data_IF_152098826178
#
_entry.id   IF_152098826178
#
_cell.length_a   1.000
_cell.length_b   1.000
_cell.length_c   1.000
_cell.angle_alpha   90.00
_cell.angle_beta   90.00
_cell.angle_gamma   90.00
#
_symmetry.space_group_name_H-M   'P 1'
#
loop_
_entity.id
_entity.type
_entity.pdbx_description
1 polymer ?
#
# COMPACT_ATOMS: atom_id res chain seq x y z
N UNK A 1 33.06 8.92 1.36
CA UNK A 1 32.06 7.41 1.66
C UNK A 1 30.81 8.03 0.85
N UNK A 2 30.52 7.98 -0.68
CA UNK A 2 29.37 8.48 -0.83
C UNK A 2 28.71 7.96 -2.09
N UNK A 3 28.57 6.36 -2.05
CA UNK A 3 27.91 5.43 -2.26
C UNK A 3 26.52 5.36 -1.46
N UNK A 4 25.96 5.29 -0.91
CA UNK A 4 25.08 5.92 0.32
C UNK A 4 23.77 6.34 -0.33
N UNK A 5 24.16 7.63 -0.93
CA UNK A 5 23.49 8.57 -0.94
C UNK A 5 21.96 8.02 -2.08
N UNK A 6 22.16 7.55 -3.29
CA UNK A 6 21.19 7.25 -4.21
C UNK A 6 20.27 5.89 -3.87
N UNK A 7 20.96 5.15 -3.13
CA UNK A 7 20.01 3.88 -2.67
C UNK A 7 18.83 4.39 -1.77
N UNK A 8 19.66 5.46 -0.38
CA UNK A 8 18.08 6.05 0.64
C UNK A 8 18.14 6.56 -0.07
N UNK A 9 17.82 7.54 -0.97
CA UNK A 9 16.56 8.08 -1.75
C UNK A 9 15.59 7.29 -2.39
N UNK A 10 16.32 6.39 -3.45
CA UNK A 10 15.28 5.18 -4.20
C UNK A 10 14.59 4.62 -3.16
N UNK A 11 14.98 4.04 -1.98
CA UNK A 11 14.07 3.44 -0.83
C UNK A 11 12.94 4.55 -0.01
N UNK A 12 13.52 5.90 0.09
CA UNK A 12 12.34 6.96 0.18
C UNK A 12 11.03 7.19 -0.53
N UNK A 13 11.58 7.54 -1.86
CA UNK A 13 10.68 7.59 -2.71
C UNK A 13 10.11 6.67 -2.90
N UNK A 14 10.35 5.38 -3.00
CA UNK A 14 9.58 3.99 -2.91
C UNK A 14 8.87 3.53 -1.87
N UNK A 15 9.29 4.20 -0.69
CA UNK A 15 8.00 4.10 0.48
C UNK A 15 6.98 5.28 0.36
N UNK A 16 7.34 6.55 -0.16
CA UNK A 16 6.21 7.66 -0.52
C UNK A 16 5.29 7.34 -1.60
N UNK A 17 5.93 6.52 -2.56
CA UNK A 17 4.58 6.08 -3.43
C UNK A 17 3.87 5.05 -2.70
N UNK A 18 4.17 4.24 -1.99
CA UNK A 18 3.57 3.24 -1.49
C UNK A 18 2.73 3.47 -0.75
N UNK A 19 3.05 4.73 0.43
CA UNK A 19 2.27 5.30 1.43
C UNK A 19 1.06 5.85 0.13
N UNK A 20 1.46 6.93 -0.52
CA UNK A 20 0.68 7.42 -1.49
C UNK A 20 -0.92 6.16 -2.29
N UNK A 21 -0.06 5.37 -2.48
CA UNK A 21 -0.62 4.13 -3.10
C UNK A 21 -1.96 4.09 -2.22
N UNK A 22 -1.47 3.02 -1.11
CA UNK A 22 -2.55 2.70 -0.33
C UNK A 22 -3.30 4.03 0.70
N UNK A 23 -2.94 4.96 0.66
CA UNK A 23 -3.74 6.32 0.40
C UNK A 23 -5.06 6.52 0.00
N UNK A 24 -4.80 6.28 -1.53
CA UNK A 24 -5.64 5.93 -2.36
C UNK A 24 -6.75 4.85 -2.76
N UNK A 25 -6.35 4.15 -2.40
CA UNK A 25 -7.30 2.67 -1.75
C UNK A 25 -7.77 3.23 -0.76
N UNK A 26 -7.17 3.26 0.43
CA UNK A 26 -8.12 3.94 1.86
C UNK A 26 -9.83 5.18 1.27
N UNK A 27 -8.88 5.99 0.16
CA UNK A 27 -9.74 6.90 -0.31
C UNK A 27 -11.18 6.35 -1.05
N UNK A 28 -10.83 5.50 -1.85
CA UNK A 28 -11.32 4.36 -2.55
C UNK A 28 -13.41 4.70 -2.66
N UNK A 29 -13.73 5.48 -3.59
CA UNK A 29 -15.33 5.28 -3.56
C UNK A 29 -15.94 3.71 -3.56
N UNK A 30 -15.38 2.37 -3.83
CA UNK A 30 -15.48 1.61 -3.75
C UNK A 30 -15.28 0.76 -2.37
N UNK A 31 -16.22 0.04 -1.77
CA UNK A 31 -16.34 0.03 -0.33
C UNK A 31 -15.27 -1.34 0.00
N UNK A 32 -15.28 -1.98 -0.37
CA UNK A 32 -14.16 -3.20 -0.52
C UNK A 32 -12.75 -3.32 -0.60
N UNK A 33 -12.38 -1.72 -1.58
CA UNK A 33 -11.03 -1.24 -1.50
C UNK A 33 -10.34 -0.29 -0.71
N UNK A 34 -11.66 0.58 0.07
CA UNK A 34 -11.32 1.34 0.81
C UNK A 34 -11.17 0.44 2.02
N UNK A 35 -11.83 -0.78 2.53
CA UNK A 35 -11.50 -1.48 3.41
C UNK A 35 -10.32 -2.00 3.32
N UNK A 36 -9.57 -2.51 2.30
CA UNK A 36 -8.47 -3.14 2.23
C UNK A 36 -7.35 -1.87 2.50
N UNK A 37 -7.66 -0.75 1.82
CA UNK A 37 -6.41 0.34 1.77
C UNK A 37 -6.92 1.00 3.60
N UNK A 38 -7.60 0.81 4.21
CA UNK A 38 -7.65 1.00 5.46
C UNK A 38 -6.94 -0.10 6.64
N UNK A 39 -7.60 -1.13 6.52
CA UNK A 39 -6.37 -1.98 6.82
C UNK A 39 -4.64 -1.70 6.50
N UNK A 40 -4.42 -1.87 5.23
CA UNK A 40 -3.22 -1.48 5.18
C UNK A 40 -2.47 -0.42 5.62
N UNK A 41 -2.94 0.88 5.51
CA UNK A 41 -2.82 2.20 6.09
C UNK A 41 -2.34 1.65 7.73
N UNK A 42 -3.66 1.31 8.46
CA UNK A 42 -3.53 1.15 10.00
C UNK A 42 -2.24 0.21 10.37
N UNK A 43 -2.24 -0.80 10.08
CA UNK A 43 -1.33 -1.76 9.84
C UNK A 43 -0.08 -1.40 9.61
N UNK A 44 0.59 -1.20 8.41
CA UNK A 44 1.81 -1.32 7.83
C UNK A 44 2.55 0.37 8.11
N UNK A 45 1.60 1.43 8.00
CA UNK A 45 2.24 2.52 7.91
C UNK A 45 1.93 3.26 9.20
N UNK A 46 0.75 3.30 9.66
CA UNK A 46 0.79 3.88 10.78
C UNK A 46 0.93 3.16 12.02
N UNK A 47 1.27 1.85 11.95
CA UNK A 47 1.69 0.90 12.92
C UNK A 47 0.71 0.95 14.16
N UNK A 48 -0.83 0.73 14.19
CA UNK A 48 -1.49 1.05 14.64
C UNK A 48 -1.56 -0.28 16.12
N UNK A 49 -1.51 -1.51 15.59
CA UNK A 49 -1.46 -2.71 16.57
C UNK A 49 -0.79 -3.75 15.78
N UNK A 50 -1.44 -5.29 16.60
CA UNK A 50 -1.30 -6.68 15.89
C UNK A 50 -2.47 -6.26 14.88
N UNK A 51 -2.80 -7.19 14.02
CA UNK A 51 -3.67 -8.14 13.19
C UNK A 51 -5.18 -7.69 14.11
N UNK A 52 -5.25 -8.73 15.31
CA UNK A 52 -5.99 -8.45 16.06
C UNK A 52 -7.00 -6.95 16.33
N UNK A 53 -6.04 -5.69 16.47
CA UNK A 53 -6.08 -4.62 17.07
C UNK A 53 -7.21 -4.15 15.96
N UNK A 54 -5.94 -4.45 14.30
CA UNK A 54 -6.66 -3.55 13.36
C UNK A 54 -7.88 -4.21 13.38
N UNK A 55 -8.28 -5.57 13.01
CA UNK A 55 -9.44 -6.34 13.10
C UNK A 55 -10.91 -5.85 13.97
N UNK A 56 -10.66 -5.94 15.04
CA UNK A 56 -11.15 -5.00 16.62
C UNK A 56 -12.23 -3.61 15.54
N UNK A 57 -10.96 -3.10 15.17
CA UNK A 57 -11.43 -1.36 14.90
C UNK A 57 -12.04 -1.40 13.41
N UNK A 58 -11.99 -2.12 12.51
CA UNK A 58 -12.72 -2.38 11.35
C UNK A 58 -13.42 -2.98 11.61
N UNK A 59 -14.25 -3.42 12.82
CA UNK A 59 -15.25 -4.60 12.69
C UNK A 59 -15.20 -5.59 11.69
N UNK A 60 -13.99 -6.22 11.78
CA UNK A 60 -13.46 -7.32 10.30
C UNK A 60 -13.44 -8.55 10.95
N UNK A 61 -14.31 -9.45 11.16
CA UNK A 61 -14.05 -10.82 11.16
C UNK A 61 -12.65 -11.42 11.01
N UNK A 62 -11.86 -12.99 11.27
CA UNK A 62 -10.51 -13.49 10.98
C UNK A 62 -10.60 -13.36 9.41
N UNK A 63 -11.62 -13.78 9.09
CA UNK A 63 -11.91 -14.93 7.37
C UNK A 63 -11.58 -13.65 6.69
N UNK A 64 -12.17 -12.38 7.06
CA UNK A 64 -12.74 -11.07 5.74
C UNK A 64 -11.55 -9.99 6.02
N UNK A 65 -10.88 -10.08 7.44
CA UNK A 65 -9.20 -9.62 7.39
C UNK A 65 -8.41 -10.22 6.29
N UNK A 66 -8.19 -11.30 6.59
CA UNK A 66 -7.15 -12.16 5.34
C UNK A 66 -7.30 -12.03 3.85
N UNK A 67 -8.81 -11.81 3.70
CA UNK A 67 -9.77 -11.85 2.41
C UNK A 67 -8.77 -10.26 1.63
N UNK A 68 -9.69 -9.41 3.16
CA UNK A 68 -9.72 -7.81 2.65
C UNK A 68 -7.32 -7.42 2.43
N UNK A 69 -7.12 -7.89 3.56
CA UNK A 69 -5.28 -8.02 3.30
C UNK A 69 -4.49 -8.42 1.79
N UNK A 70 -5.54 -9.74 1.14
CA UNK A 70 -4.88 -10.51 0.18
C UNK A 70 -5.29 -9.32 -1.42
N UNK A 71 -6.43 -9.32 -1.06
CA UNK A 71 -7.38 -7.93 -1.96
C UNK A 71 -6.16 -6.72 -1.89
N UNK A 72 -6.12 -6.37 -1.18
CA UNK A 72 -5.45 -5.05 -0.86
C UNK A 72 -4.01 -5.57 -1.17
N UNK A 73 -3.24 -6.38 -0.95
CA UNK A 73 -1.51 -6.54 -2.02
C UNK A 73 -2.00 -6.93 -3.58
N UNK A 74 -3.29 -7.18 -3.73
CA UNK A 74 -3.24 -7.54 -5.31
C UNK A 74 -3.16 -5.81 -6.03
N UNK A 75 -4.47 -4.93 -5.41
CA UNK A 75 -4.15 -3.78 -6.04
C UNK A 75 -3.79 -3.03 -5.67
N UNK A 76 -2.15 -2.72 -4.45
CA UNK A 76 -0.96 -2.14 -4.69
C UNK A 76 -0.21 -2.83 -5.78
N UNK A 77 0.00 -4.19 -6.09
CA UNK A 77 1.32 -4.31 -6.80
C UNK A 77 0.73 -4.06 -8.42
N UNK A 78 -0.81 -4.37 -8.78
CA UNK A 78 -0.98 -3.91 -10.07
C UNK A 78 -0.82 -2.56 -9.96
N UNK A 79 -0.80 -1.74 -9.19
CA UNK A 79 -0.66 -0.12 -9.19
C UNK A 79 0.50 0.05 -8.87
N UNK A 80 1.73 -0.53 -9.09
CA UNK A 80 3.08 -0.55 -8.95
C UNK A 80 3.53 -1.09 -10.64
N UNK A 81 3.16 -2.17 -10.41
CA UNK A 81 3.29 -2.21 -12.34
C UNK A 81 2.64 -1.42 -13.10
N UNK A 82 1.58 -1.04 -12.84
CA UNK A 82 0.96 -0.30 -14.00
C UNK A 82 1.74 1.22 -13.77
N UNK A 83 2.25 1.93 -12.87
CA UNK A 83 3.48 2.61 -12.63
C UNK A 83 4.64 2.46 -12.96
N UNK A 84 5.11 1.00 -13.44
CA UNK A 84 6.56 1.04 -13.65
C UNK A 84 6.52 0.73 -15.22
N UNK A 85 5.48 0.37 -15.70
CA UNK A 85 5.06 0.54 -17.01
C UNK A 85 5.34 1.52 -17.82
N UNK A 86 4.72 2.64 -17.21
CA UNK A 86 4.33 3.89 -17.70
C UNK A 86 5.72 4.95 -17.29
N UNK A 87 6.11 4.52 -16.61
CA UNK A 87 8.18 5.06 -16.25
C UNK A 87 8.65 4.58 -17.22
N UNK A 88 8.54 3.26 -17.95
CA UNK A 88 9.39 2.93 -18.94
C UNK A 88 9.46 3.56 -20.35
N UNK A 89 8.04 3.92 -20.55
CA UNK A 89 7.38 4.40 -21.65
C UNK A 89 8.22 5.66 -21.79
N UNK A 90 7.86 6.70 -20.47
CA UNK A 90 8.39 8.12 -20.55
C UNK A 90 10.13 8.22 -20.88
N UNK A 91 10.56 6.86 -20.57
CA UNK A 91 12.23 6.86 -20.56
C UNK A 91 12.75 7.35 -22.08
N UNK A 92 12.06 6.17 -22.72
CA UNK A 92 11.93 5.78 -24.17
C UNK A 92 11.53 7.21 -24.86
N UNK A 93 11.05 8.16 -24.36
CA UNK A 93 11.21 9.38 -25.69
C UNK A 93 12.39 10.17 -25.10
#
# INVERSE_FOLDING_TARGET
>A
MPALSKGDSAAVELRALLVDVIGELAASASPRDAESGLLLLDYYVKRVGSHEVIMERLHMSRPTYYRRLHHGFELVAGRIDQLSVANRLTVTE
#
